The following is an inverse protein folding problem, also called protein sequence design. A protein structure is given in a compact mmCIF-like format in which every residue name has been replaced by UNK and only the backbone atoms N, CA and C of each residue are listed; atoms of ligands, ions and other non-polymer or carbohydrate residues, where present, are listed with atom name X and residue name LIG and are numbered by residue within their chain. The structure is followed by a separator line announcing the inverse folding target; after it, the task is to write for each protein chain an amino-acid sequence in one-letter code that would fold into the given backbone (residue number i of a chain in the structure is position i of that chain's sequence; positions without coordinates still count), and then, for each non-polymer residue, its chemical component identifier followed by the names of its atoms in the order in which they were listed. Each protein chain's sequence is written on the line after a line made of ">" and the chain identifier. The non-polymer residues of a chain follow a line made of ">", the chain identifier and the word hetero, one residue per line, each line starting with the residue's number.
data_IF_742554997004
#
_entry.id   IF_742554997004
#
_cell.length_a   1.000
_cell.length_b   1.000
_cell.length_c   1.000
_cell.angle_alpha   90.00
_cell.angle_beta   90.00
_cell.angle_gamma   90.00
#
_symmetry.space_group_name_H-M   'P 1'
#
loop_
_entity.id
_entity.type
_entity.pdbx_description
1 polymer ?
#
# COMPACT_ATOMS: atom_id res chain seq x y z
N UNK A 1 -30.04 -9.64 1.57
CA UNK A 1 -29.16 -9.44 0.67
C UNK A 1 -29.14 -8.25 0.54
N UNK A 2 -27.35 -8.09 0.82
CA UNK A 2 -26.65 -7.35 0.33
C UNK A 2 -26.31 -6.43 -0.65
N UNK A 3 -27.10 -5.13 -0.68
CA UNK A 3 -27.21 -4.28 -2.21
C UNK A 3 -25.62 -3.56 -2.15
N UNK A 4 -24.91 -3.62 -3.42
CA UNK A 4 -23.94 -3.30 -3.71
C UNK A 4 -23.95 -1.83 -3.85
N UNK A 5 -23.48 -0.92 -3.23
CA UNK A 5 -23.47 0.79 -4.24
C UNK A 5 -22.65 0.90 -5.85
N UNK A 6 -23.56 1.25 -6.39
CA UNK A 6 -23.57 1.64 -7.82
C UNK A 6 -22.16 2.03 -8.19
N UNK A 7 -21.56 3.11 -7.42
CA UNK A 7 -20.44 3.29 -7.67
C UNK A 7 -19.12 2.31 -7.17
N UNK A 8 -19.43 1.31 -6.32
CA UNK A 8 -18.46 0.10 -6.58
C UNK A 8 -18.46 -0.90 -7.69
N UNK A 9 -20.01 -1.43 -7.90
CA UNK A 9 -20.14 -1.94 -9.38
C UNK A 9 -19.65 -1.39 -10.37
N UNK A 10 -19.30 -0.15 -10.61
CA UNK A 10 -18.60 0.68 -11.79
C UNK A 10 -16.90 0.53 -11.44
N UNK A 11 -16.55 0.83 -10.27
CA UNK A 11 -14.73 0.50 -10.15
C UNK A 11 -14.51 -0.93 -10.55
N UNK A 12 -15.25 -2.05 -9.93
CA UNK A 12 -15.32 -3.26 -10.34
C UNK A 12 -15.09 -3.33 -12.09
N UNK A 13 -15.87 -3.22 -12.69
CA UNK A 13 -16.47 -3.34 -13.82
C UNK A 13 -15.07 -2.48 -14.67
N UNK A 14 -14.68 -1.45 -14.04
CA UNK A 14 -13.97 -0.38 -15.00
C UNK A 14 -12.37 -1.00 -14.61
N UNK A 15 -12.11 -1.73 -13.68
CA UNK A 15 -10.81 -2.23 -13.19
C UNK A 15 -10.26 -3.34 -14.05
N UNK A 16 -11.70 -4.64 -13.23
CA UNK A 16 -11.57 -6.01 -13.54
C UNK A 16 -11.97 -6.10 -14.82
N UNK A 17 -12.63 -5.93 -15.79
CA UNK A 17 -13.51 -5.52 -17.47
C UNK A 17 -14.52 -6.69 -17.08
N UNK A 18 -14.48 -7.67 -17.92
CA UNK A 18 -15.38 -9.03 -18.10
C UNK A 18 -15.69 -9.78 -16.83
N UNK A 19 -14.14 -10.16 -16.61
CA UNK A 19 -13.75 -10.71 -15.13
C UNK A 19 -14.74 -10.10 -14.12
N UNK A 20 -14.44 -8.78 -13.65
CA UNK A 20 -14.85 -8.13 -12.83
C UNK A 20 -16.82 -8.22 -12.61
N UNK A 21 -17.22 -8.37 -14.24
CA UNK A 21 -18.59 -8.65 -14.30
C UNK A 21 -19.49 -9.95 -14.28
N UNK A 22 -18.28 -11.18 -14.06
CA UNK A 22 -18.75 -12.25 -13.55
C UNK A 22 -18.52 -12.57 -12.26
N UNK A 23 -17.66 -11.79 -11.65
CA UNK A 23 -17.87 -11.56 -10.53
C UNK A 23 -18.72 -11.11 -9.71
N UNK A 24 -19.45 -10.31 -9.99
CA UNK A 24 -20.71 -9.49 -9.96
C UNK A 24 -21.62 -10.30 -9.80
N UNK A 25 -21.60 -10.84 -11.06
CA UNK A 25 -23.29 -11.84 -11.01
C UNK A 25 -23.23 -12.71 -9.96
N UNK A 26 -21.72 -13.23 -9.73
CA UNK A 26 -21.68 -14.25 -8.53
C UNK A 26 -21.85 -14.34 -7.53
N UNK A 27 -21.90 -12.71 -6.86
CA UNK A 27 -21.22 -11.84 -5.81
C UNK A 27 -22.11 -13.01 -4.89
N UNK A 28 -23.79 -12.78 -5.06
CA UNK A 28 -24.94 -13.69 -3.69
C UNK A 28 -24.16 -14.82 -3.26
N UNK A 29 -24.00 -15.42 -4.14
CA UNK A 29 -23.52 -17.17 -4.25
C UNK A 29 -22.13 -17.24 -3.49
N UNK A 30 -21.26 -15.84 -4.02
CA UNK A 30 -20.23 -15.70 -2.58
C UNK A 30 -20.39 -15.74 -1.20
N UNK A 31 -21.44 -14.73 -0.98
CA UNK A 31 -21.29 -14.51 0.37
C UNK A 31 -22.15 -15.62 0.70
N UNK A 32 -23.04 -16.30 -0.41
CA UNK A 32 -23.80 -17.62 1.03
C UNK A 32 -22.72 -19.00 0.93
N UNK A 33 -21.96 -19.14 0.12
CA UNK A 33 -20.68 -19.92 0.35
C UNK A 33 -19.87 -19.55 1.56
N UNK A 34 -19.67 -18.03 2.06
CA UNK A 34 -18.59 -17.72 3.32
C UNK A 34 -19.38 -17.88 4.22
N UNK A 35 -20.67 -17.66 3.86
CA UNK A 35 -21.76 -17.87 5.45
C UNK A 35 -21.55 -19.53 5.94
N UNK A 36 -21.97 -20.08 5.34
CA UNK A 36 -22.20 -21.75 4.94
C UNK A 36 -20.24 -22.30 5.61
N UNK A 37 -19.49 -21.68 4.49
CA UNK A 37 -18.39 -22.59 5.06
C UNK A 37 -17.67 -21.89 6.13
N UNK A 38 -17.69 -20.80 7.02
CA UNK A 38 -17.15 -20.10 8.07
C UNK A 38 -18.48 -20.28 9.07
N UNK A 39 -19.40 -20.59 8.55
CA UNK A 39 -20.61 -20.56 9.85
C UNK A 39 -20.61 -19.14 10.61
N UNK A 40 -20.86 -18.27 9.79
CA UNK A 40 -20.78 -16.43 9.97
C UNK A 40 -21.91 -15.81 9.44
N UNK A 41 -22.12 -15.02 10.01
CA UNK A 41 -23.35 -13.74 9.68
C UNK A 41 -22.50 -12.78 8.54
N UNK A 42 -23.03 -12.16 7.44
CA UNK A 42 -22.15 -11.46 7.27
C UNK A 42 -22.96 -9.86 7.42
N UNK A 43 -22.44 -8.28 8.14
CA UNK A 43 -23.21 -7.23 8.42
C UNK A 43 -22.89 -6.42 7.03
N UNK A 44 -23.42 -5.17 7.76
CA UNK A 44 -23.15 -4.05 6.27
C UNK A 44 -22.06 -3.98 6.53
N UNK A 45 -21.42 -3.91 5.02
CA UNK A 45 -20.53 -3.09 4.86
C UNK A 45 -19.72 -1.95 5.25
N UNK A 46 -18.49 -2.23 4.90
CA UNK A 46 -17.87 -0.62 5.45
C UNK A 46 -17.40 0.22 4.19
N UNK A 47 -17.15 1.44 4.18
CA UNK A 47 -17.60 2.19 2.42
C UNK A 47 -16.69 1.66 1.77
N UNK A 48 -17.16 0.88 0.50
CA UNK A 48 -16.70 0.11 -0.29
C UNK A 48 -15.85 1.11 -1.81
N UNK A 49 -14.50 0.51 -2.27
CA UNK A 49 -13.87 1.11 -3.03
C UNK A 49 -13.45 -0.05 -4.24
N UNK A 50 -12.46 -0.84 -4.20
CA UNK A 50 -11.90 -1.69 -4.97
C UNK A 50 -11.98 -3.77 -4.58
N UNK A 51 -12.55 -3.69 -3.17
CA UNK A 51 -12.76 -4.84 -2.76
C UNK A 51 -14.13 -4.79 -2.02
N UNK A 52 -14.81 -5.99 -1.68
CA UNK A 52 -16.13 -6.09 -0.86
C UNK A 52 -15.40 -6.11 0.53
N UNK A 53 -15.61 -5.70 1.55
CA UNK A 53 -15.04 -5.49 2.77
C UNK A 53 -16.03 -5.44 3.87
N UNK A 54 -16.50 -6.41 4.72
CA UNK A 54 -17.79 -6.31 5.55
C UNK A 54 -17.40 -6.63 6.75
N UNK A 55 -18.01 -6.23 8.19
CA UNK A 55 -17.93 -7.22 9.56
C UNK A 55 -18.49 -8.10 9.78
N UNK A 56 -18.19 -9.37 9.93
CA UNK A 56 -19.15 -10.56 10.36
C UNK A 56 -18.52 -10.87 11.81
N UNK A 57 -19.98 -11.83 11.94
CA UNK A 57 -20.29 -12.53 13.25
C UNK A 57 -20.04 -13.88 13.36
N UNK A 58 -19.22 -14.90 13.51
CA UNK A 58 -18.96 -16.17 13.44
C UNK A 58 -19.96 -16.65 14.31
N UNK A 59 -20.44 -18.02 13.99
CA UNK A 59 -21.58 -18.72 15.38
C UNK A 59 -21.17 -18.86 16.74
N UNK A 60 -19.85 -18.52 16.71
CA UNK A 60 -19.34 -18.71 18.39
C UNK A 60 -19.40 -17.49 19.10
N UNK A 61 -19.85 -16.47 18.16
CA UNK A 61 -19.41 -14.95 19.11
C UNK A 61 -18.51 -14.15 18.51
N UNK A 62 -17.28 -14.21 17.87
CA UNK A 62 -16.32 -13.61 17.70
C UNK A 62 -16.18 -12.95 16.33
N UNK A 63 -16.27 -11.30 16.46
CA UNK A 63 -16.13 -10.58 15.38
C UNK A 63 -14.50 -10.87 14.29
N UNK A 64 -14.92 -10.96 12.99
CA UNK A 64 -14.12 -10.95 11.93
C UNK A 64 -14.05 -10.41 11.17
N UNK A 65 -13.84 -9.94 10.21
CA UNK A 65 -13.95 -8.93 8.74
C UNK A 65 -13.53 -9.97 7.51
N UNK A 66 -14.81 -9.71 6.88
CA UNK A 66 -14.30 -11.07 5.61
C UNK A 66 -14.25 -9.71 4.71
N UNK A 67 -12.92 -9.90 3.21
CA UNK A 67 -12.96 -9.63 2.18
C UNK A 67 -12.97 -10.19 1.74
N UNK A 68 -13.52 -9.76 -0.17
CA UNK A 68 -13.46 -10.28 -1.30
C UNK A 68 -13.31 -9.37 -1.95
N UNK A 69 -12.26 -9.73 -3.27
CA UNK A 69 -11.76 -9.33 -4.43
C UNK A 69 -11.97 -9.82 -5.39
N UNK A 70 -12.24 -9.63 -6.83
CA UNK A 70 -11.99 -10.26 -8.09
C UNK A 70 -10.68 -11.29 -7.94
N UNK A 71 -10.63 -12.34 -8.58
CA UNK A 71 -9.73 -13.41 -8.16
C UNK A 71 -8.27 -12.50 -9.32
N UNK A 72 -6.99 -12.11 -8.38
CA UNK A 72 -5.50 -11.69 -9.11
C UNK A 72 -4.45 -11.91 -8.76
N UNK A 73 -3.53 -11.01 -9.17
CA UNK A 73 -2.34 -11.36 -8.93
C UNK A 73 -2.08 -10.14 -7.40
N UNK A 74 -2.80 -8.92 -7.76
CA UNK A 74 -2.92 -8.21 -6.37
C UNK A 74 -3.54 -8.44 -5.38
N UNK A 75 -4.67 -10.14 -4.94
CA UNK A 75 -4.62 -10.12 -3.84
C UNK A 75 -4.19 -11.48 -3.45
N UNK A 76 -4.03 -12.39 -4.43
CA UNK A 76 -2.41 -13.23 -4.39
C UNK A 76 -1.57 -12.67 -3.58
N UNK A 77 -0.67 -10.93 -3.88
CA UNK A 77 0.24 -10.62 -3.03
C UNK A 77 -0.33 -10.05 -1.62
N UNK A 78 -1.38 -9.83 -2.44
CA UNK A 78 -1.73 -8.86 -0.44
C UNK A 78 -2.06 -10.37 0.72
N UNK A 79 -2.99 -11.82 0.10
CA UNK A 79 -2.73 -12.73 1.09
C UNK A 79 -1.45 -13.37 1.47
N UNK A 80 -0.04 -13.03 0.50
CA UNK A 80 1.20 -14.12 0.88
C UNK A 80 1.53 -12.72 1.33
N UNK A 81 1.71 -11.50 1.89
CA UNK A 81 2.24 -10.40 2.70
C UNK A 81 1.58 -10.67 4.35
N UNK A 82 0.27 -10.66 3.83
CA UNK A 82 -0.46 -10.59 5.28
C UNK A 82 0.36 -12.02 6.10
N UNK A 83 0.22 -13.33 5.45
CA UNK A 83 1.11 -14.75 5.70
C UNK A 83 2.57 -14.58 5.95
N UNK A 84 2.95 -14.19 5.38
CA UNK A 84 4.57 -13.34 5.92
C UNK A 84 4.87 -12.35 7.02
N UNK A 85 4.07 -11.56 7.54
CA UNK A 85 3.80 -10.68 8.08
C UNK A 85 3.83 -11.44 9.69
N UNK A 86 2.64 -12.41 9.53
CA UNK A 86 2.30 -13.77 10.49
C UNK A 86 2.03 -12.70 11.60
N UNK A 87 0.60 -11.84 11.43
CA UNK A 87 0.29 -10.93 12.97
C UNK A 87 1.43 -9.61 13.55
N UNK A 88 2.58 -9.65 12.51
CA UNK A 88 3.65 -8.38 13.45
C UNK A 88 3.03 -7.20 12.62
N UNK A 89 2.76 -6.19 13.90
CA UNK A 89 2.91 -4.77 13.26
C UNK A 89 1.68 -4.80 11.98
N UNK A 90 0.82 -6.54 11.78
CA UNK A 90 0.06 -5.94 10.99
C UNK A 90 -1.53 -7.07 10.79
N UNK A 91 -2.58 -6.76 10.24
CA UNK A 91 -4.33 -7.43 10.76
C UNK A 91 -3.45 -9.08 10.88
N UNK A 92 -4.26 -10.36 11.13
CA UNK A 92 -3.87 -11.65 10.79
C UNK A 92 -4.84 -12.14 10.41
N UNK A 93 -4.94 -13.25 9.48
CA UNK A 93 -5.03 -13.95 8.44
C UNK A 93 -5.89 -14.71 9.21
N UNK A 94 -7.05 -15.10 9.43
CA UNK A 94 -7.88 -16.44 10.20
C UNK A 94 -8.44 -17.31 9.25
N UNK A 95 -8.35 -16.98 8.11
CA UNK A 95 -8.75 -18.31 6.98
C UNK A 95 -8.64 -17.20 5.55
N UNK A 96 -8.62 -18.27 4.79
CA UNK A 96 -9.42 -17.87 2.83
C UNK A 96 -9.29 -18.55 2.34
N UNK A 97 -10.06 -18.32 1.35
CA UNK A 97 -9.65 -19.26 0.19
C UNK A 97 -9.31 -18.29 -1.07
N UNK A 98 -8.23 -18.50 -1.50
CA UNK A 98 -7.61 -17.72 -2.43
C UNK A 98 -7.75 -17.99 -3.57
N UNK A 99 -8.33 -19.01 -4.46
CA UNK A 99 -8.63 -19.19 -5.78
C UNK A 99 -9.91 -18.24 -5.80
N UNK A 100 -10.90 -18.22 -4.96
CA UNK A 100 -12.37 -17.32 -5.07
C UNK A 100 -12.05 -15.68 -4.82
N UNK A 101 -10.68 -15.33 -4.22
CA UNK A 101 -10.47 -14.17 -3.75
C UNK A 101 -11.21 -13.85 -2.72
N UNK A 102 -10.69 -14.89 -1.50
CA UNK A 102 -11.42 -14.34 -0.14
C UNK A 102 -10.79 -14.21 0.98
N UNK A 103 -10.85 -13.58 2.15
CA UNK A 103 -9.79 -13.58 3.31
C UNK A 103 -10.84 -13.09 4.26
N UNK A 104 -10.98 -13.97 5.19
CA UNK A 104 -11.15 -14.02 6.63
C UNK A 104 -10.58 -13.28 7.21
N UNK A 105 -10.74 -12.23 8.05
CA UNK A 105 -9.79 -11.63 8.46
C UNK A 105 -9.97 -11.22 9.87
N UNK A 106 -8.99 -10.84 11.13
CA UNK A 106 -9.49 -10.47 12.33
C UNK A 106 -9.98 -9.34 12.67
N UNK A 107 -10.98 -8.95 13.44
CA UNK A 107 -11.47 -7.66 13.57
C UNK A 107 -10.66 -6.54 14.30
N UNK A 108 -10.26 -5.65 14.11
CA UNK A 108 -9.10 -4.59 14.31
C UNK A 108 -10.23 -3.46 15.30
N UNK A 109 -10.40 -3.60 16.35
CA UNK A 109 -10.84 -2.63 17.41
C UNK A 109 -10.05 -2.19 18.02
N UNK A 110 -10.64 -0.74 18.17
CA UNK A 110 -11.45 0.14 17.97
C UNK A 110 -11.67 0.71 16.08
N UNK A 111 -10.92 0.37 15.68
CA UNK A 111 -10.25 0.08 14.15
C UNK A 111 -10.40 1.52 13.82
N UNK A 112 -10.13 2.70 14.75
CA UNK A 112 -10.07 4.26 14.34
C UNK A 112 -8.14 4.17 13.34
N UNK A 113 -8.68 5.01 11.87
CA UNK A 113 -7.54 5.08 11.48
C UNK A 113 -6.16 6.39 11.58
N UNK A 114 -5.06 6.31 11.28
CA UNK A 114 -4.32 6.94 11.78
C UNK A 114 -4.13 8.47 11.88
N UNK A 115 -5.05 9.02 10.69
CA UNK A 115 -5.04 10.08 10.03
C UNK A 115 -6.47 11.32 11.46
N UNK A 116 -6.65 10.26 11.85
CA UNK A 116 -7.41 10.59 13.33
C UNK A 116 -7.10 11.53 14.33
N UNK A 117 -5.53 10.89 14.51
CA UNK A 117 -4.33 11.86 15.18
C UNK A 117 -4.12 13.32 14.47
N UNK A 118 -4.40 13.91 15.89
CA UNK A 118 -4.39 15.78 15.76
C UNK A 118 -2.29 16.04 15.56
N UNK A 119 -1.73 14.98 16.47
CA UNK A 119 -0.37 15.32 16.10
C UNK A 119 0.44 14.78 15.26
N UNK A 120 1.66 15.52 14.58
CA UNK A 120 2.30 14.64 13.76
C UNK A 120 2.95 13.81 14.06
N UNK A 121 3.75 14.20 15.00
CA UNK A 121 4.99 13.72 16.06
C UNK A 121 4.35 12.26 16.12
N UNK A 122 3.30 12.33 16.70
CA UNK A 122 2.70 10.87 17.24
C UNK A 122 2.68 9.99 15.83
N UNK A 123 1.53 10.44 14.89
CA UNK A 123 1.56 9.92 13.81
C UNK A 123 2.44 9.04 12.84
N UNK A 124 3.86 10.26 13.19
CA UNK A 124 5.05 9.86 12.94
C UNK A 124 5.89 8.58 14.27
N UNK A 125 5.44 8.36 15.52
CA UNK A 125 5.92 7.47 16.75
C UNK A 125 5.01 6.16 16.00
N UNK A 126 3.95 6.56 15.87
CA UNK A 126 2.94 5.15 15.52
C UNK A 126 3.07 4.53 14.16
N UNK A 127 3.65 5.25 13.17
CA UNK A 127 4.15 4.40 11.84
C UNK A 127 5.40 3.70 11.88
N UNK A 128 6.35 4.72 12.82
CA UNK A 128 7.94 4.17 12.78
C UNK A 128 7.59 2.62 14.05
N UNK A 129 6.53 2.65 15.18
CA UNK A 129 6.41 1.55 15.69
C UNK A 129 5.45 0.50 15.16
N UNK A 130 4.97 1.10 14.29
CA UNK A 130 4.31 -0.47 13.57
C UNK A 130 5.27 -0.92 12.10
N UNK A 131 6.25 -0.18 11.56
CA UNK A 131 7.24 -0.66 10.78
C UNK A 131 8.39 -1.34 11.69
N UNK A 132 8.87 -0.86 12.72
CA UNK A 132 9.63 -1.52 13.66
C UNK A 132 9.26 -3.18 14.08
N UNK A 133 7.91 -3.64 13.49
CA UNK A 133 7.04 -4.76 14.17
C UNK A 133 7.20 -5.68 12.98
N UNK A 134 6.57 -4.59 11.71
CA UNK A 134 6.72 -5.72 10.69
C UNK A 134 7.91 -5.74 9.96
N UNK A 135 8.97 -5.42 10.97
CA UNK A 135 10.39 -5.74 9.72
C UNK A 135 10.69 -7.10 9.64
N UNK A 136 10.90 -7.85 8.66
CA UNK A 136 10.87 -8.94 7.88
C UNK A 136 11.62 -9.20 7.12
N UNK A 137 13.27 -9.37 7.28
CA UNK A 137 13.91 -9.90 6.23
C UNK A 137 13.60 -10.76 5.33
N UNK A 138 14.00 -10.74 3.96
CA UNK A 138 13.83 -11.73 2.86
C UNK A 138 13.94 -13.08 3.44
N UNK A 139 15.23 -13.02 4.12
CA UNK A 139 15.50 -14.44 4.14
C UNK A 139 14.73 -14.84 5.86
N UNK A 140 13.64 -14.61 5.76
CA UNK A 140 12.90 -15.23 6.98
C UNK A 140 11.57 -15.04 6.10
N UNK A 141 11.66 -14.57 5.30
CA UNK A 141 10.08 -14.81 4.31
C UNK A 141 10.31 -15.81 3.66
N UNK A 142 11.56 -16.41 3.17
CA UNK A 142 11.68 -17.51 2.63
C UNK A 142 11.02 -17.53 0.96
N UNK A 143 10.37 -18.44 0.23
CA UNK A 143 10.12 -18.74 -0.70
C UNK A 143 8.94 -17.57 -1.16
N UNK A 144 8.29 -17.16 -0.22
CA UNK A 144 7.22 -16.46 -0.75
C UNK A 144 7.89 -15.14 -0.97
N UNK A 145 9.17 -14.86 -1.29
CA UNK A 145 9.65 -13.71 -1.71
C UNK A 145 9.72 -13.63 -2.88
N UNK A 146 9.13 -14.77 -3.46
CA UNK A 146 9.45 -14.21 -5.08
C UNK A 146 8.28 -13.88 -5.27
N UNK A 147 6.93 -14.13 -4.90
CA UNK A 147 5.90 -13.77 -4.95
C UNK A 147 5.74 -11.92 -5.30
N UNK A 148 6.62 -11.47 -4.55
CA UNK A 148 6.24 -10.50 -4.24
C UNK A 148 7.40 -9.44 -5.50
N UNK A 149 6.64 -7.92 -6.36
CA UNK A 149 7.78 -7.53 -7.11
C UNK A 149 8.57 -6.87 -5.86
N UNK A 150 9.79 -6.64 -6.23
CA UNK A 150 10.95 -5.64 -6.05
C UNK A 150 10.63 -4.53 -6.21
N UNK A 151 11.13 -3.11 -5.44
CA UNK A 151 11.72 -2.16 -6.16
C UNK A 151 12.24 -2.04 -7.21
N UNK A 152 13.52 -2.84 -7.56
CA UNK A 152 14.02 -2.90 -8.97
C UNK A 152 13.17 -3.08 -9.93
N UNK A 153 11.93 -4.01 -9.63
CA UNK A 153 10.61 -4.22 -10.77
C UNK A 153 9.83 -3.05 -11.22
N UNK A 154 9.80 -2.23 -10.11
CA UNK A 154 8.91 -0.99 -9.97
C UNK A 154 9.90 0.14 -10.78
N UNK A 155 11.12 0.06 -10.51
CA UNK A 155 11.66 0.64 -11.34
C UNK A 155 12.04 0.77 -12.87
N UNK A 156 11.96 -0.33 -13.62
CA UNK A 156 11.62 -0.52 -14.57
C UNK A 156 10.25 0.18 -15.26
N UNK A 157 9.52 0.75 -14.46
CA UNK A 157 8.59 1.05 -15.09
C UNK A 157 8.81 2.84 -15.80
N UNK A 158 9.79 3.90 -15.28
CA UNK A 158 10.87 4.53 -15.83
C UNK A 158 10.87 4.63 -17.16
N UNK A 159 11.40 3.40 -17.43
CA UNK A 159 12.29 2.85 -18.39
C UNK A 159 10.97 2.91 -20.10
N UNK A 160 9.58 2.89 -19.79
CA UNK A 160 8.44 3.17 -20.19
C UNK A 160 8.40 4.48 -20.69
N UNK A 161 8.66 5.16 -20.16
CA UNK A 161 8.36 6.83 -20.13
C UNK A 161 8.84 7.65 -21.85
N UNK A 162 10.08 7.07 -22.11
CA UNK A 162 10.65 7.62 -23.78
C UNK A 162 10.15 6.15 -24.39
N UNK A 163 9.61 5.50 -24.63
CA UNK A 163 8.76 4.26 -25.77
C UNK A 163 7.17 4.97 -25.67
N UNK A 164 6.59 5.52 -24.70
CA UNK A 164 5.28 6.06 -24.70
C UNK A 164 5.45 7.47 -25.02
N UNK A 165 6.24 8.06 -25.38
CA UNK A 165 6.37 9.62 -25.74
C UNK A 165 7.49 10.07 -26.83
N UNK A 166 7.39 8.66 -27.70
CA UNK A 166 8.14 8.50 -28.83
C UNK A 166 10.00 8.57 -28.65
N UNK A 167 10.35 8.90 -27.49
CA UNK A 167 11.90 9.16 -27.33
C UNK A 167 12.11 10.23 -26.68
N UNK A 168 10.86 11.00 -26.20
CA UNK A 168 10.26 12.24 -25.31
C UNK A 168 10.26 11.65 -24.09
N UNK A 169 9.98 12.63 -23.04
CA UNK A 169 9.43 12.76 -21.42
C UNK A 169 8.59 13.07 -21.25
N UNK A 170 7.76 13.48 -22.31
CA UNK A 170 6.67 14.28 -21.99
C UNK A 170 6.62 14.84 -21.54
N UNK A 171 5.65 15.39 -20.22
CA UNK A 171 5.28 16.44 -19.17
C UNK A 171 6.73 16.26 -18.30
N UNK A 172 7.20 15.02 -17.46
CA UNK A 172 8.09 14.73 -17.09
C UNK A 172 9.35 15.48 -17.70
N UNK A 173 10.33 16.55 -16.91
CA UNK A 173 11.82 17.00 -17.52
C UNK A 173 12.79 15.98 -17.41
N UNK A 174 13.28 15.97 -18.38
CA UNK A 174 14.35 15.36 -18.84
C UNK A 174 15.44 15.04 -17.49
N UNK A 175 15.56 16.44 -17.41
CA UNK A 175 16.98 16.15 -16.01
C UNK A 175 16.38 15.33 -14.79
N UNK A 176 15.33 15.42 -14.54
CA UNK A 176 13.98 14.24 -13.44
C UNK A 176 14.04 13.18 -13.64
N UNK A 177 13.88 13.15 -15.01
CA UNK A 177 13.79 11.44 -15.18
C UNK A 177 15.26 10.94 -15.40
N UNK A 178 16.43 11.49 -15.83
CA UNK A 178 17.50 11.34 -15.88
C UNK A 178 18.18 11.23 -14.06
N UNK A 179 17.90 11.98 -13.44
CA UNK A 179 18.50 12.09 -12.15
C UNK A 179 17.83 10.79 -11.34
N UNK A 180 16.27 10.88 -11.89
CA UNK A 180 15.45 9.83 -10.70
C UNK A 180 15.71 7.97 -11.43
N UNK A 181 16.56 7.71 -12.50
CA UNK A 181 17.31 6.57 -12.75
C UNK A 181 18.90 6.53 -12.50
N UNK A 182 19.26 8.16 -12.23
CA UNK A 182 20.93 7.95 -11.34
C UNK A 182 20.47 7.40 -9.74
N UNK A 183 19.48 8.04 -9.39
CA UNK A 183 19.14 7.61 -7.50
C UNK A 183 18.94 6.00 -7.89
N UNK A 184 17.87 5.39 -8.74
CA UNK A 184 17.42 4.09 -9.08
C UNK A 184 18.68 3.21 -8.51
N UNK A 185 19.50 3.53 -9.95
CA UNK A 185 21.44 2.81 -9.98
C UNK A 185 21.52 2.65 -8.74
N UNK A 186 21.93 4.20 -8.01
CA UNK A 186 22.72 4.02 -7.07
C UNK A 186 22.37 3.06 -5.94
N UNK A 187 21.25 3.31 -5.36
CA UNK A 187 20.61 2.81 -4.35
C UNK A 187 20.37 1.35 -4.20
N UNK A 188 20.13 0.86 -5.55
CA UNK A 188 19.63 -0.63 -6.40
C UNK A 188 21.28 -1.10 -5.55
N UNK A 189 22.25 -0.54 -6.15
CA UNK A 189 24.08 -1.34 -6.23
C UNK A 189 24.32 -1.00 -4.81
N UNK A 190 23.92 -0.20 -4.04
CA UNK A 190 24.45 -0.08 -2.49
C UNK A 190 23.40 -0.75 -1.50
N UNK A 191 22.08 -1.09 -1.63
CA UNK A 191 21.22 -1.54 -1.36
C UNK A 191 21.75 -2.79 0.01
N UNK A 192 20.91 -2.37 0.97
CA UNK A 192 21.70 -3.91 1.96
C UNK A 192 20.17 -5.01 2.32
N UNK A 193 20.40 -5.27 3.22
CA UNK A 193 19.68 -6.61 3.48
C UNK A 193 18.39 -6.44 3.02
N UNK A 194 17.45 -6.78 1.93
CA UNK A 194 16.24 -5.87 1.81
C UNK A 194 14.91 -6.95 2.89
N UNK A 195 14.08 -6.57 2.81
CA UNK A 195 12.82 -7.01 3.84
C UNK A 195 11.72 -6.59 2.89
N UNK A 196 10.82 -7.77 3.59
CA UNK A 196 9.38 -7.50 3.10
C UNK A 196 8.65 -6.04 3.38
N UNK A 197 8.44 -5.64 2.09
CA UNK A 197 7.77 -4.08 2.89
C UNK A 197 6.25 -4.49 2.69
N UNK A 198 5.30 -3.29 3.26
CA UNK A 198 4.07 -3.17 3.45
C UNK A 198 3.68 -2.56 1.43
N UNK A 199 4.35 -1.35 1.67
CA UNK A 199 4.21 -0.81 0.08
C UNK A 199 3.06 -0.22 -0.25
N UNK A 200 2.53 0.10 0.50
CA UNK A 200 1.45 1.20 0.76
C UNK A 200 1.47 1.45 2.39
N UNK A 201 2.11 1.61 2.92
CA UNK A 201 1.55 2.17 4.10
C UNK A 201 1.37 3.43 4.76
N UNK A 202 0.01 4.27 4.21
CA UNK A 202 -0.32 5.48 4.99
C UNK A 202 -0.92 5.45 5.65
N UNK A 203 -1.79 6.71 6.34
CA UNK A 203 -2.91 6.80 7.71
C UNK A 203 -3.40 5.89 7.49
N UNK A 204 -4.48 5.92 6.41
CA UNK A 204 -5.64 4.82 6.29
C UNK A 204 -5.24 3.24 6.44
N UNK A 205 -4.50 2.78 6.13
CA UNK A 205 -3.48 1.42 6.39
C UNK A 205 -3.38 1.62 7.75
N UNK A 206 -3.49 2.22 8.66
CA UNK A 206 -2.56 1.87 9.81
C UNK A 206 -3.81 2.13 11.05
N UNK A 207 -4.29 1.05 11.71
CA UNK A 207 -5.49 1.42 12.38
C UNK A 207 -5.29 1.08 14.06
N UNK A 208 -5.67 2.01 14.71
CA UNK A 208 -5.63 1.82 16.42
C UNK A 208 -6.30 0.53 16.64
N UNK A 209 -5.50 -0.34 17.57
CA UNK A 209 -6.18 -1.64 18.27
C UNK A 209 -5.98 -1.83 19.21
N UNK A 210 -6.26 -3.13 19.68
CA UNK A 210 -6.42 -3.74 20.90
C UNK A 210 -4.58 -4.44 21.21
N UNK A 211 -4.78 -5.06 19.99
CA UNK A 211 -3.81 -6.34 20.52
C UNK A 211 -2.42 -5.93 19.91
N UNK A 212 -2.01 -5.00 19.43
CA UNK A 212 -1.19 -4.04 19.68
C UNK A 212 -1.38 -2.77 19.95
N UNK A 213 -0.91 -1.38 19.71
CA UNK A 213 -1.63 0.14 19.71
C UNK A 213 -1.79 0.01 18.69
N UNK A 214 -1.47 -0.37 17.56
CA UNK A 214 -1.48 -0.14 15.67
C UNK A 214 -1.59 -1.20 14.79
N UNK A 215 -1.98 -1.67 14.15
CA UNK A 215 -1.87 -2.56 13.58
C UNK A 215 -2.25 -2.00 11.68
N UNK A 216 -1.28 -2.66 10.54
CA UNK A 216 -1.46 -2.30 9.36
C UNK A 216 -2.83 -3.13 8.72
N UNK A 217 -2.88 -2.48 7.59
CA UNK A 217 -4.24 -3.49 6.86
C UNK A 217 -3.77 -3.52 5.36
N UNK A 218 -4.39 -4.22 4.66
CA UNK A 218 -4.00 -3.96 2.96
C UNK A 218 -2.59 -3.90 1.85
N UNK A 219 -1.23 -4.87 2.72
CA UNK A 219 -0.23 -4.48 2.19
C UNK A 219 -0.43 -5.21 0.49
N UNK A 220 0.48 -4.16 -0.15
CA UNK A 220 0.76 -4.81 -1.41
C UNK A 220 1.55 -5.64 -1.94
N UNK A 221 2.45 -6.01 -0.59
CA UNK A 221 3.97 -6.62 -0.45
C UNK A 221 4.71 -6.12 -1.72
N UNK A 222 5.99 -5.63 -1.07
CA UNK A 222 6.91 -5.36 -1.88
C UNK A 222 8.35 -5.70 -1.38
N UNK A 223 9.27 -6.12 -1.95
CA UNK A 223 10.75 -6.28 -1.76
C UNK A 223 11.68 -5.49 -2.03
N UNK A 224 12.21 -5.04 -1.21
CA UNK A 224 12.79 -3.65 -0.86
C UNK A 224 13.40 -3.25 0.18
N UNK A 225 14.37 -2.07 0.32
CA UNK A 225 14.75 -1.60 1.32
C UNK A 225 13.77 -0.53 2.68
N UNK A 226 14.43 -0.96 3.54
CA UNK A 226 13.53 -0.60 4.67
C UNK A 226 13.36 1.07 4.60
N UNK A 227 14.43 2.16 4.15
CA UNK A 227 14.49 3.18 3.30
C UNK A 227 12.74 3.48 2.82
N UNK A 228 12.66 2.59 2.11
CA UNK A 228 11.33 2.89 1.28
C UNK A 228 9.95 2.89 1.31
N UNK A 229 9.66 1.91 2.62
CA UNK A 229 8.43 1.98 3.90
C UNK A 229 7.62 2.81 4.40
N UNK A 230 8.70 4.38 4.23
CA UNK A 230 7.67 5.36 4.74
C UNK A 230 7.46 6.38 4.07
N UNK A 231 7.17 6.10 2.73
CA UNK A 231 7.15 7.12 1.20
C UNK A 231 5.63 7.21 1.18
N UNK A 232 4.66 6.38 1.09
CA UNK A 232 3.59 6.49 0.87
C UNK A 232 2.78 7.24 2.41
N UNK A 233 3.40 7.66 3.25
CA UNK A 233 3.27 8.20 4.46
C UNK A 233 3.61 9.50 4.48
N UNK A 234 4.61 9.73 3.44
CA UNK A 234 5.36 10.82 3.61
C UNK A 234 4.87 11.47 1.96
N UNK A 235 4.06 10.91 1.50
CA UNK A 235 3.38 11.48 0.50
C UNK A 235 2.17 11.85 0.69
N UNK A 236 1.25 11.41 1.65
CA UNK A 236 -0.02 11.63 1.99
C UNK A 236 -0.47 12.26 2.89
N UNK A 237 -1.47 12.50 3.25
CA UNK A 237 -1.93 14.21 4.37
C UNK A 237 -1.33 15.05 4.20
N UNK A 238 -0.73 15.52 3.01
CA UNK A 238 0.01 16.71 2.94
C UNK A 238 -0.72 18.60 2.67
N UNK A 239 -0.63 19.06 3.25
CA UNK A 239 -1.30 20.52 3.17
C UNK A 239 -1.23 21.04 1.75
N UNK A 240 -1.99 22.23 1.30
CA UNK A 240 -2.00 22.57 -0.25
C UNK A 240 -0.39 23.43 -0.07
N UNK A 241 -0.25 24.26 1.04
CA UNK A 241 0.49 25.58 1.66
C UNK A 241 1.54 24.75 2.64
N UNK A 242 2.98 24.66 2.97
CA UNK A 242 4.04 23.75 3.74
C UNK A 242 4.18 22.81 3.47
N UNK A 243 3.86 21.82 2.23
CA UNK A 243 3.82 20.43 2.54
C UNK A 243 5.64 20.15 2.50
N UNK A 244 6.39 21.18 2.13
CA UNK A 244 7.89 20.76 2.39
C UNK A 244 8.17 21.01 3.88
N UNK A 245 7.91 21.81 4.67
CA UNK A 245 8.06 21.45 6.17
C UNK A 245 7.78 20.18 6.87
N UNK A 246 6.28 19.75 6.35
CA UNK A 246 5.69 18.59 6.68
C UNK A 246 6.78 17.25 6.85
N UNK A 247 6.81 17.42 4.97
CA UNK A 247 7.61 15.91 4.60
C UNK A 247 8.85 16.45 5.16
N UNK A 248 10.06 17.62 5.62
CA UNK A 248 11.08 17.42 6.14
C UNK A 248 10.85 16.80 7.52
N UNK A 249 9.80 16.97 8.69
CA UNK A 249 9.67 16.99 9.65
C UNK A 249 9.20 15.44 9.82
N UNK A 250 8.74 15.17 8.97
CA UNK A 250 8.25 13.06 8.74
C UNK A 250 9.63 12.61 8.58
N UNK A 251 10.59 13.06 7.75
CA UNK A 251 11.80 12.75 7.05
C UNK A 251 12.69 12.70 8.50
N UNK A 252 12.84 13.60 9.13
CA UNK A 252 13.45 13.85 10.18
C UNK A 252 12.99 13.50 11.58
N UNK A 253 11.84 12.43 11.43
CA UNK A 253 11.38 12.00 12.73
C UNK A 253 11.43 10.77 12.57
N UNK A 254 11.19 10.18 11.48
CA UNK A 254 11.29 8.83 10.79
C UNK A 254 12.64 8.39 10.87
N UNK A 255 13.20 9.17 10.18
CA UNK A 255 14.66 9.15 10.38
C UNK A 255 15.59 8.37 11.70
N UNK A 256 15.15 9.36 12.39
CA UNK A 256 15.42 9.33 13.98
C UNK A 256 14.49 7.93 14.86
N UNK A 257 13.73 8.23 14.23
CA UNK A 257 12.10 6.81 15.05
C UNK A 257 13.42 5.24 14.92
N UNK A 258 13.67 5.50 13.47
CA UNK A 258 14.20 3.94 12.34
C UNK A 258 15.17 3.43 12.33
N UNK A 259 16.35 5.04 12.83
CA UNK A 259 17.76 4.73 12.37
C UNK A 259 17.76 4.26 10.97
N UNK A 260 17.13 5.50 10.08
CA UNK A 260 16.75 5.37 8.97
C UNK A 260 18.16 6.00 8.27
N UNK A 261 18.98 5.65 7.01
CA UNK A 261 19.45 6.69 6.33
C UNK A 261 19.03 7.95 5.47
N UNK A 262 18.85 9.17 6.32
CA UNK A 262 18.11 10.65 5.69
C UNK A 262 18.15 10.45 4.16
N UNK A 263 19.57 10.39 3.86
CA UNK A 263 19.82 10.56 2.22
C UNK A 263 18.95 9.69 1.23
N UNK A 264 19.04 8.38 1.92
CA UNK A 264 18.38 7.41 1.07
C UNK A 264 16.96 7.38 1.16
N UNK A 265 16.15 8.00 2.27
CA UNK A 265 14.81 7.90 2.34
C UNK A 265 14.25 9.01 1.74
N UNK A 266 15.20 10.09 0.95
CA UNK A 266 14.98 11.23 0.50
C UNK A 266 15.20 10.94 -1.21
N UNK A 267 16.03 10.52 -1.09
CA UNK A 267 16.47 9.53 -2.99
C UNK A 267 15.33 8.77 -2.72
N UNK A 268 14.89 7.82 -2.60
CA UNK A 268 14.02 6.82 -2.50
C UNK A 268 12.53 7.44 -2.77
N UNK A 269 12.43 8.25 -2.05
CA UNK A 269 11.14 9.30 -2.15
C UNK A 269 11.17 10.12 -3.43
N UNK A 270 12.46 10.74 -3.82
CA UNK A 270 12.62 11.45 -5.05
C UNK A 270 12.04 10.46 -6.24
N UNK A 271 12.51 9.39 -6.21
CA UNK A 271 12.50 8.13 -7.55
C UNK A 271 10.79 7.78 -7.25
N UNK A 272 10.59 7.42 -6.28
CA UNK A 272 8.73 7.23 -6.21
C UNK A 272 8.04 8.31 -6.94
N UNK A 273 8.25 9.58 -6.04
CA UNK A 273 7.63 10.44 -7.03
C UNK A 273 7.16 10.40 -8.23
N UNK A 274 8.47 10.59 -9.01
CA UNK A 274 8.72 10.42 -10.49
C UNK A 274 7.86 9.10 -10.99
N UNK A 275 8.25 8.39 -10.60
CA UNK A 275 7.22 6.82 -10.37
C UNK A 275 5.94 7.25 -10.80
N UNK A 276 5.22 7.71 -9.39
CA UNK A 276 3.85 7.88 -9.40
C UNK A 276 3.60 8.83 -10.36
N UNK A 277 4.25 9.88 -10.81
CA UNK A 277 3.64 10.96 -11.82
C UNK A 277 3.47 10.10 -13.32
N UNK A 278 4.80 9.46 -13.47
CA UNK A 278 4.59 8.61 -14.65
C UNK A 278 3.17 7.80 -14.47
N UNK A 279 3.18 7.04 -13.63
CA UNK A 279 1.58 6.26 -13.49
C UNK A 279 0.37 6.60 -13.60
N UNK A 280 0.55 7.74 -12.84
CA UNK A 280 -1.13 9.08 -12.52
C UNK A 280 -0.73 9.31 -14.59
N UNK A 281 0.22 9.46 -15.34
CA UNK A 281 0.50 10.08 -16.80
C UNK A 281 -0.23 8.92 -18.07
N UNK A 282 0.06 7.79 -17.43
CA UNK A 282 -0.43 6.36 -18.33
C UNK A 282 -1.72 6.45 -18.16
N UNK A 283 -2.22 6.65 -17.02
CA UNK A 283 -3.71 6.17 -16.19
C UNK A 283 -4.39 7.15 -16.68
N UNK A 284 -4.04 8.47 -17.09
CA UNK A 284 -4.92 9.58 -17.13
C UNK A 284 -4.48 10.85 -17.87
N UNK A 285 -3.58 10.83 -18.42
CA UNK A 285 -2.73 11.58 -19.25
C UNK A 285 -2.04 12.75 -18.75
N UNK A 286 -1.32 13.72 -19.47
CA UNK A 286 -0.72 14.70 -19.26
C UNK A 286 -1.02 15.39 -18.77
N UNK A 287 -1.33 15.36 -17.55
CA UNK A 287 -0.95 16.42 -16.42
C UNK A 287 0.03 16.61 -15.41
N UNK A 288 1.23 17.76 -15.56
CA UNK A 288 1.91 17.95 -14.64
C UNK A 288 1.99 18.43 -13.13
N UNK A 289 0.32 18.04 -13.07
CA UNK A 289 0.14 18.59 -11.77
C UNK A 289 0.85 17.52 -10.52
N UNK A 290 1.17 16.49 -10.74
CA UNK A 290 1.79 15.57 -9.66
C UNK A 290 3.50 15.46 -10.12
N UNK A 291 4.29 16.55 -10.60
CA UNK A 291 5.47 16.92 -10.56
C UNK A 291 6.34 17.85 -9.37
N UNK A 292 5.18 18.09 -8.28
CA UNK A 292 5.31 19.53 -7.79
C UNK A 292 6.20 18.91 -6.60
N UNK A 293 5.90 16.80 -6.33
CA UNK A 293 6.42 16.20 -4.89
C UNK A 293 8.06 15.66 -5.52
N UNK A 294 8.12 15.65 -6.46
CA UNK A 294 9.74 15.41 -7.13
C UNK A 294 10.57 16.61 -6.48
N UNK A 295 10.26 18.07 -7.13
CA UNK A 295 10.71 19.18 -6.43
C UNK A 295 11.08 19.40 -4.91
N UNK A 296 10.09 18.86 -4.34
CA UNK A 296 10.05 18.62 -2.82
C UNK A 296 11.68 18.52 -2.31
N UNK A 297 11.23 16.79 -2.64
CA UNK A 297 12.32 16.42 -2.30
C UNK A 297 14.12 16.38 -2.76
N UNK A 298 13.80 16.77 -4.27
CA UNK A 298 15.00 17.32 -4.89
C UNK A 298 15.65 18.80 -3.96
N UNK A 299 14.97 19.60 -3.50
CA UNK A 299 15.50 20.63 -2.72
C UNK A 299 16.24 19.86 -1.23
N UNK A 300 15.47 19.51 -0.96
CA UNK A 300 15.93 18.54 0.24
C UNK A 300 17.14 17.66 0.78
N UNK A 301 16.99 17.03 -0.85
CA UNK A 301 18.63 16.47 -1.10
C UNK A 301 19.43 17.50 -1.14
N UNK A 302 19.18 18.42 -1.15
CA UNK A 302 20.49 19.84 -1.63
C UNK A 302 21.02 20.58 -0.46
N UNK A 303 19.69 20.17 0.81
CA UNK A 303 20.00 20.87 2.12
C UNK A 303 20.93 19.99 2.79
#
# INVERSE_FOLDING_TARGET
>A
MISLPTQFTQTIIGVHKEEGRLWLDSFHELIADCETRWSLKVLEPFPLSYNFVAPVVLQDGRNAVLKLGVPGQDLQRELAAIRAFTGRGMVQLLDADEEKGIMLLERIMPGETLDKLSSEDERIQCLAGVIKRMHTPVSRVGKLAFTFPTIADWAVGLEKIRPHFQGATGPIPEQMLERAMQWYKKLLSTQKVPCLLHGDLHHENILRAEREPWLAIDPKGLVGETEYEVIPFLLNHLPEEGAGEVVKQRVDGLTKALSLQKERVLAWAYCHSVLSAWWFIEDFGADGSRLVMPGIFERLLNE
#
